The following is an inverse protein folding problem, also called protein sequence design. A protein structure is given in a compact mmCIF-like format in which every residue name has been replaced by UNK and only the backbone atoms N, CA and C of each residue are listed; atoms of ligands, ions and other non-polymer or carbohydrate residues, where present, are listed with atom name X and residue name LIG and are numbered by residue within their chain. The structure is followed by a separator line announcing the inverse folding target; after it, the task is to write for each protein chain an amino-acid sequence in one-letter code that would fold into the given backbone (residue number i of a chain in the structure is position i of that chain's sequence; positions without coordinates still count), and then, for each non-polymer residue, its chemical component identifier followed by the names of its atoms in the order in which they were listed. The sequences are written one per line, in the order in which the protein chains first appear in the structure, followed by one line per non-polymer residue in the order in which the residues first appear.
data_IF_634091570239
#
_entry.id   IF_634091570239
#
_cell.length_a   1.000
_cell.length_b   1.000
_cell.length_c   1.000
_cell.angle_alpha   90.00
_cell.angle_beta   90.00
_cell.angle_gamma   90.00
#
_symmetry.space_group_name_H-M   'P 1'
#
loop_
_entity.id
_entity.type
_entity.pdbx_description
1 polymer ?
#
# COMPACT_ATOMS: atom_id res chain seq x y z
N UNK A 1 5.53 31.92 -21.87
CA UNK A 1 6.08 30.70 -21.11
C UNK A 1 6.17 29.05 -21.88
N UNK A 2 7.18 28.46 -21.44
CA UNK A 2 7.00 27.74 -22.51
C UNK A 2 6.95 25.93 -21.67
N UNK A 3 6.19 25.01 -21.63
CA UNK A 3 5.44 23.95 -20.95
C UNK A 3 6.40 22.86 -21.58
N UNK A 4 6.87 22.16 -20.84
CA UNK A 4 7.21 20.36 -20.92
C UNK A 4 6.90 19.53 -20.34
N UNK A 5 5.52 18.86 -20.76
CA UNK A 5 5.03 17.62 -20.61
C UNK A 5 5.99 16.26 -20.86
N UNK A 6 5.50 15.01 -19.50
CA UNK A 6 6.23 13.40 -19.49
C UNK A 6 5.19 12.87 -19.23
N UNK A 7 5.58 11.76 -19.32
CA UNK A 7 4.39 10.90 -18.59
C UNK A 7 5.18 10.40 -17.58
N UNK A 8 4.56 10.45 -15.93
CA UNK A 8 5.13 10.29 -14.62
C UNK A 8 5.02 9.09 -14.23
N UNK A 9 4.53 8.33 -14.95
CA UNK A 9 3.51 6.87 -14.93
C UNK A 9 3.21 6.71 -13.50
N UNK A 10 2.27 8.05 -12.92
CA UNK A 10 1.35 7.67 -11.77
C UNK A 10 -0.04 6.70 -12.57
N UNK A 11 -0.53 6.19 -11.72
CA UNK A 11 -1.86 5.60 -11.86
C UNK A 11 -2.92 5.58 -11.03
N UNK A 12 -4.05 6.04 -11.26
CA UNK A 12 -5.36 5.49 -10.48
C UNK A 12 -5.49 3.80 -10.25
N UNK A 13 -5.91 3.84 -9.12
CA UNK A 13 -6.24 2.53 -8.31
C UNK A 13 -7.71 2.71 -8.04
N UNK A 14 -8.52 1.70 -8.61
CA UNK A 14 -9.77 1.00 -8.02
C UNK A 14 -9.52 -0.13 -7.25
N UNK A 15 -9.82 -0.02 -5.75
CA UNK A 15 -10.41 -1.49 -5.15
C UNK A 15 -11.58 -1.83 -5.06
N UNK A 16 -11.58 -3.05 -4.89
CA UNK A 16 -12.71 -3.75 -4.84
C UNK A 16 -13.87 -3.27 -5.29
N UNK A 17 -13.64 -2.17 -6.51
CA UNK A 17 -14.94 -1.46 -7.24
C UNK A 17 -15.39 -0.30 -6.86
N UNK A 18 -14.36 0.27 -5.77
CA UNK A 18 -14.50 1.66 -5.57
C UNK A 18 -13.09 2.27 -6.63
N UNK A 19 -13.98 3.39 -7.31
CA UNK A 19 -13.31 4.14 -8.42
C UNK A 19 -12.31 4.99 -7.35
N UNK A 20 -11.15 5.51 -8.28
CA UNK A 20 -10.15 6.61 -8.12
C UNK A 20 -9.60 6.70 -6.29
N UNK A 21 -9.32 5.60 -5.86
CA UNK A 21 -9.34 5.77 -4.53
C UNK A 21 -7.84 6.15 -3.36
N UNK A 22 -6.63 5.64 -4.49
CA UNK A 22 -5.34 6.25 -4.59
C UNK A 22 -4.68 6.36 -5.99
N UNK A 23 -3.32 7.60 -5.76
CA UNK A 23 -2.31 7.57 -7.06
C UNK A 23 -1.09 6.92 -6.58
N UNK A 24 -0.83 6.48 -7.28
CA UNK A 24 0.68 6.37 -7.23
C UNK A 24 1.66 5.89 -8.73
N UNK A 25 3.21 5.99 -8.86
CA UNK A 25 3.89 5.20 -9.62
C UNK A 25 3.84 3.52 -9.13
N UNK A 26 3.44 2.95 -9.53
CA UNK A 26 4.07 1.20 -8.84
C UNK A 26 5.72 1.03 -8.95
N UNK A 27 6.29 2.11 -9.88
CA UNK A 27 7.50 1.72 -9.98
C UNK A 27 8.38 2.83 -9.22
N UNK A 28 7.67 3.73 -8.42
CA UNK A 28 8.65 4.60 -7.36
C UNK A 28 9.17 3.76 -6.61
N UNK A 29 10.47 3.92 -6.06
CA UNK A 29 11.25 2.70 -5.32
C UNK A 29 11.23 3.80 -4.16
N UNK A 30 11.08 5.03 -3.96
CA UNK A 30 10.77 5.69 -2.45
C UNK A 30 9.11 5.03 -1.94
N UNK A 31 8.04 5.14 -2.90
CA UNK A 31 7.09 4.70 -2.54
C UNK A 31 7.29 3.10 -1.92
N UNK A 32 7.99 1.97 -3.04
CA UNK A 32 8.34 1.10 -2.94
C UNK A 32 9.03 1.41 -1.28
N UNK A 33 9.45 1.40 -0.67
CA UNK A 33 10.12 1.34 0.88
C UNK A 33 9.29 2.09 1.54
N UNK A 34 8.48 2.72 1.47
CA UNK A 34 7.34 3.40 2.12
C UNK A 34 6.42 2.07 2.36
N UNK A 35 6.07 1.54 1.70
CA UNK A 35 5.12 0.61 1.47
C UNK A 35 5.74 -0.56 2.40
N UNK A 36 6.54 -1.13 2.24
CA UNK A 36 7.44 -1.70 2.81
C UNK A 36 7.87 -1.59 4.29
N UNK A 37 8.23 -0.26 4.88
CA UNK A 37 8.06 -0.08 6.69
C UNK A 37 7.26 0.06 6.83
N UNK A 38 5.78 0.19 6.01
CA UNK A 38 4.18 0.38 6.75
C UNK A 38 3.81 -1.05 6.96
N UNK A 39 4.18 -2.15 6.16
CA UNK A 39 4.05 -3.50 6.14
C UNK A 39 4.69 -4.20 7.28
N UNK A 40 5.41 -3.83 7.44
CA UNK A 40 7.00 -4.37 8.66
C UNK A 40 6.12 -3.85 9.81
N UNK A 41 5.95 -2.57 9.96
CA UNK A 41 5.38 -1.69 10.59
C UNK A 41 3.75 -2.31 11.38
N UNK A 42 3.01 -2.64 10.70
CA UNK A 42 1.88 -3.55 10.80
C UNK A 42 1.61 -4.92 11.44
N UNK A 43 3.04 -5.66 10.16
CA UNK A 43 3.46 -6.84 10.73
C UNK A 43 3.80 -6.80 12.51
N UNK A 44 4.32 -6.20 13.02
CA UNK A 44 5.11 -6.21 14.07
C UNK A 44 4.12 -5.99 14.64
N UNK A 45 2.89 -5.18 14.89
CA UNK A 45 2.24 -4.73 15.73
C UNK A 45 0.92 -5.95 15.68
N UNK A 46 0.77 -6.61 14.56
CA UNK A 46 0.18 -8.36 14.27
C UNK A 46 1.12 -9.34 15.35
N UNK A 47 2.28 -9.43 14.98
CA UNK A 47 2.72 -10.01 15.66
C UNK A 47 3.07 -9.93 17.31
N UNK A 48 2.77 -9.08 18.43
CA UNK A 48 3.14 -8.30 19.35
C UNK A 48 1.69 -8.51 19.79
N UNK A 49 0.79 -8.64 18.76
CA UNK A 49 -1.12 -8.12 19.54
C UNK A 49 -0.94 -9.71 20.28
N UNK A 50 -0.63 -10.47 20.51
CA UNK A 50 -0.49 -11.69 21.96
C UNK A 50 0.14 -10.50 23.26
N UNK A 51 1.02 -9.56 23.11
CA UNK A 51 1.59 -9.34 24.02
C UNK A 51 0.44 -7.84 24.88
N UNK A 52 -0.15 -7.42 23.70
CA UNK A 52 -1.23 -6.28 24.37
C UNK A 52 -2.18 -6.57 24.41
N UNK A 53 -2.94 -7.69 23.44
CA UNK A 53 -4.67 -8.33 23.46
C UNK A 53 -4.70 -9.27 24.77
N UNK A 54 -3.42 -10.46 24.92
CA UNK A 54 -3.57 -10.99 26.11
C UNK A 54 -3.31 -10.36 27.65
N UNK A 55 -3.33 -9.03 27.53
CA UNK A 55 -3.16 -8.44 28.15
C UNK A 55 -4.83 -7.99 28.66
N UNK A 56 -5.46 -7.43 28.14
CA UNK A 56 -6.48 -7.01 27.72
C UNK A 56 -7.59 -8.41 27.56
N UNK A 57 -7.16 -9.00 27.20
CA UNK A 57 -8.43 -10.16 26.88
C UNK A 57 -7.87 -11.18 28.30
N UNK A 58 -7.27 -10.81 29.10
CA UNK A 58 -7.31 -11.29 30.37
C UNK A 58 -8.29 -10.88 31.42
N UNK A 59 -8.32 -9.58 30.79
CA UNK A 59 -9.81 -8.62 31.27
C UNK A 59 -10.98 -9.62 31.20
N UNK A 60 -11.68 -10.06 32.02
CA UNK A 60 -12.99 -10.36 31.62
C UNK A 60 -14.28 -8.74 31.48
N UNK A 61 -13.87 -8.09 31.36
CA UNK A 61 -14.59 -6.87 30.77
C UNK A 61 -14.26 -6.93 29.12
N UNK A 62 -15.13 -7.14 28.28
CA UNK A 62 -15.38 -7.10 27.09
C UNK A 62 -15.10 -5.88 26.66
N UNK A 63 -15.51 -4.75 27.46
CA UNK A 63 -15.54 -3.20 26.88
C UNK A 63 -13.84 -2.80 26.27
N UNK A 64 -12.89 -3.64 27.51
CA UNK A 64 -11.63 -3.32 27.52
C UNK A 64 -11.13 -4.06 26.71
N UNK A 65 -11.38 -4.80 25.79
CA UNK A 65 -10.98 -6.24 24.91
C UNK A 65 -11.28 -5.67 23.91
N UNK A 66 -12.69 -4.76 23.82
CA UNK A 66 -13.22 -4.00 22.31
C UNK A 66 -12.27 -2.63 22.07
N UNK A 67 -12.31 -2.39 23.21
CA UNK A 67 -11.25 -0.29 23.35
C UNK A 67 -9.83 -1.02 22.55
N UNK A 68 -9.00 -2.14 23.14
CA UNK A 68 -7.91 -2.12 22.68
C UNK A 68 -7.79 -2.38 21.36
N UNK A 69 -8.84 -3.61 21.04
CA UNK A 69 -9.03 -4.01 18.90
C UNK A 69 -9.43 -2.84 18.70
N UNK A 70 -10.18 -2.11 18.97
CA UNK A 70 -10.73 -0.65 18.25
C UNK A 70 -9.20 0.16 17.87
N UNK A 71 -8.45 0.41 19.01
CA UNK A 71 -7.30 1.51 18.92
C UNK A 71 -6.11 0.73 18.09
N UNK A 72 -5.96 -0.28 17.92
CA UNK A 72 -5.39 -1.19 17.22
C UNK A 72 -5.87 -1.25 15.54
N UNK A 73 -6.88 -1.23 15.21
CA UNK A 73 -7.33 -0.83 14.08
C UNK A 73 -7.41 0.54 13.06
N UNK A 74 -7.41 1.45 14.08
CA UNK A 74 -6.98 2.55 14.24
C UNK A 74 -5.96 3.53 13.84
N UNK A 75 -4.88 2.64 14.45
CA UNK A 75 -3.55 2.92 14.16
C UNK A 75 -3.78 2.50 12.84
N UNK A 76 -3.82 1.08 12.23
CA UNK A 76 -3.58 0.27 10.65
C UNK A 76 -4.47 1.29 10.04
N UNK A 77 -5.47 1.70 9.86
CA UNK A 77 -6.04 2.50 9.20
C UNK A 77 -4.78 3.42 8.51
N UNK A 78 -4.55 4.51 10.20
CA UNK A 78 -3.36 5.70 10.19
C UNK A 78 -2.14 5.32 9.04
N UNK A 79 -1.79 4.53 9.42
CA UNK A 79 -0.66 4.09 8.80
C UNK A 79 -0.82 3.92 7.57
N UNK A 80 -2.51 3.10 6.93
CA UNK A 80 -2.23 3.17 5.61
C UNK A 80 -3.06 4.40 4.94
N UNK A 81 -3.45 5.36 5.74
CA UNK A 81 -3.61 7.08 5.13
C UNK A 81 -2.51 7.34 5.03
N UNK A 82 -1.62 7.29 5.94
CA UNK A 82 -0.57 8.01 5.69
C UNK A 82 1.07 7.39 4.68
N UNK A 83 0.33 6.44 4.05
CA UNK A 83 1.26 5.61 2.85
C UNK A 83 0.41 5.86 1.49
N UNK A 84 -1.12 5.78 1.05
CA UNK A 84 -1.64 5.90 -0.06
C UNK A 84 -2.46 7.52 0.15
N UNK A 85 -2.73 8.50 1.08
CA UNK A 85 -3.54 9.61 1.48
C UNK A 85 -4.32 9.14 2.34
N UNK A 86 -5.09 10.74 3.14
CA UNK A 86 -6.38 10.53 3.73
C UNK A 86 -7.65 10.08 3.71
N UNK A 87 -7.84 8.88 3.89
CA UNK A 87 -9.18 8.27 3.86
C UNK A 87 -9.21 7.43 2.79
N UNK A 88 -8.20 6.83 2.72
CA UNK A 88 -8.07 5.41 1.64
C UNK A 88 -8.50 4.22 2.44
N UNK A 89 -7.93 4.51 3.63
CA UNK A 89 -8.48 2.87 4.64
C UNK A 89 -9.65 2.75 4.98
N UNK A 90 -10.98 4.13 4.91
CA UNK A 90 -12.32 4.13 5.05
C UNK A 90 -12.86 3.79 3.67
N UNK A 91 -12.41 3.98 2.59
CA UNK A 91 -12.91 3.88 1.30
C UNK A 91 -12.28 2.45 0.88
N UNK A 92 -11.02 2.21 1.48
CA UNK A 92 -11.01 0.61 1.61
C UNK A 92 -11.62 -0.69 2.22
N UNK A 93 -11.62 -0.23 3.34
CA UNK A 93 -12.33 -1.50 4.75
C UNK A 93 -13.69 -0.46 5.20
N UNK A 94 -14.33 0.28 4.78
CA UNK A 94 -15.71 0.99 5.47
C UNK A 94 -15.66 0.59 6.68
N UNK A 95 -16.38 -0.30 7.18
CA UNK A 95 -17.16 -0.43 8.70
C UNK A 95 -16.22 -1.90 9.12
N UNK A 96 -15.34 -2.43 8.13
CA UNK A 96 -15.08 -3.71 8.29
C UNK A 96 -13.63 -3.24 9.19
N UNK A 97 -13.78 -4.41 10.44
CA UNK A 97 -11.96 -3.82 11.11
C UNK A 97 -10.90 -4.24 10.37
N UNK A 98 -9.94 -3.90 10.18
CA UNK A 98 -8.49 -4.24 9.19
C UNK A 98 -7.93 -5.41 9.81
N UNK A 99 -8.04 -6.16 10.79
CA UNK A 99 -7.48 -7.40 11.85
C UNK A 99 -8.99 -8.72 11.29
N UNK A 100 -10.12 -8.37 10.66
CA UNK A 100 -10.54 -9.43 10.17
C UNK A 100 -10.19 -10.53 9.23
N UNK A 101 -9.93 -11.37 9.30
CA UNK A 101 -9.64 -12.32 8.83
C UNK A 101 -10.45 -13.16 7.95
N UNK A 102 -9.10 -13.19 6.21
CA UNK A 102 -9.76 -14.15 5.34
C UNK A 102 -9.03 -14.52 4.96
N UNK A 103 -9.11 -15.84 4.70
CA UNK A 103 -7.91 -17.14 4.33
C UNK A 103 -6.80 -16.94 5.29
N UNK A 104 -7.15 -16.75 6.88
CA UNK A 104 -6.00 -17.13 7.55
C UNK A 104 -4.90 -15.72 7.54
N UNK A 105 -5.43 -14.63 7.16
CA UNK A 105 -4.54 -13.34 7.07
C UNK A 105 -5.64 -12.29 7.51
N UNK A 106 -5.35 -11.47 7.95
CA UNK A 106 -5.97 -9.79 8.34
C UNK A 106 -6.14 -9.51 6.89
N UNK A 107 -7.19 -8.57 6.90
CA UNK A 107 -7.31 -7.93 5.59
C UNK A 107 -6.36 -7.07 5.40
N UNK A 108 -6.09 -6.21 6.32
CA UNK A 108 -4.68 -5.40 5.93
C UNK A 108 -3.59 -5.90 5.36
N UNK A 109 -3.32 -7.03 5.74
CA UNK A 109 -2.25 -8.04 5.47
C UNK A 109 -2.66 -8.06 3.91
N UNK A 110 -3.33 -8.49 3.49
CA UNK A 110 -4.30 -8.91 1.96
C UNK A 110 -3.76 -7.94 1.37
N UNK A 111 -4.57 -7.05 1.54
CA UNK A 111 -4.49 -5.46 0.64
C UNK A 111 -3.37 -5.08 0.60
N UNK A 112 -2.16 -4.72 1.38
CA UNK A 112 -0.76 -4.44 1.05
C UNK A 112 0.17 -5.56 0.60
N UNK A 113 0.02 -6.67 0.48
CA UNK A 113 0.43 -7.72 -0.24
C UNK A 113 0.19 -8.05 -1.70
N UNK A 114 -1.39 -6.98 -2.12
CA UNK A 114 -1.41 -7.36 -3.28
C UNK A 114 -0.99 -6.01 -4.76
N UNK A 115 -0.70 -4.83 -3.25
CA UNK A 115 -0.27 -3.54 -3.75
C UNK A 115 1.14 -3.90 -3.82
N UNK A 116 2.50 -4.36 -3.15
CA UNK A 116 3.39 -5.30 -3.67
C UNK A 116 3.40 -6.33 -5.03
N UNK A 117 2.24 -7.08 -4.70
CA UNK A 117 2.55 -7.36 -6.33
C UNK A 117 2.06 -6.85 -7.61
N UNK A 118 1.22 -5.92 -7.14
CA UNK A 118 0.83 -5.00 -8.24
C UNK A 118 2.74 -4.35 -8.75
N UNK A 119 2.97 -3.80 -7.73
CA UNK A 119 4.04 -3.14 -7.41
C UNK A 119 5.91 -3.46 -8.46
N UNK A 120 5.45 -5.34 -8.15
CA UNK A 120 6.64 -6.15 -8.90
C UNK A 120 6.25 -6.22 -10.28
N UNK A 121 5.00 -6.14 -10.24
CA UNK A 121 4.24 -6.77 -11.76
C UNK A 121 4.79 -5.44 -12.49
N UNK A 122 4.23 -4.12 -12.09
CA UNK A 122 4.79 -2.86 -13.03
C UNK A 122 5.94 -2.84 -13.24
N UNK A 123 6.85 -3.13 -12.06
CA UNK A 123 8.38 -3.22 -12.24
C UNK A 123 8.95 -4.20 -13.39
N UNK A 124 8.86 -4.98 -13.39
CA UNK A 124 8.90 -6.23 -14.50
C UNK A 124 8.32 -5.72 -16.04
N UNK A 125 7.45 -5.72 -15.74
CA UNK A 125 6.59 -4.56 -16.83
C UNK A 125 7.93 -3.63 -17.58
N UNK A 126 7.91 -2.28 -16.93
CA UNK A 126 9.00 -1.47 -17.17
C UNK A 126 10.76 -1.71 -17.94
N UNK A 127 10.81 -2.89 -16.61
CA UNK A 127 12.80 -3.01 -16.87
C UNK A 127 12.52 -3.58 -18.64
N UNK A 128 10.96 -4.18 -18.85
CA UNK A 128 11.39 -4.62 -20.13
C UNK A 128 11.05 -3.65 -21.14
N UNK A 129 10.82 -2.73 -21.23
CA UNK A 129 9.97 -1.40 -22.08
C UNK A 129 11.52 -0.55 -22.05
N UNK A 130 12.10 -0.48 -21.08
CA UNK A 130 13.59 0.64 -20.68
C UNK A 130 14.34 0.03 -22.05
N UNK A 131 14.97 -0.87 -22.09
CA UNK A 131 16.16 -1.32 -23.02
C UNK A 131 15.81 -0.69 -24.73
N UNK A 132 14.54 -1.23 -25.19
CA UNK A 132 14.31 -0.63 -26.58
C UNK A 132 14.03 1.44 -26.72
N UNK A 133 14.03 1.57 -25.86
CA UNK A 133 13.14 3.11 -25.71
C UNK A 133 14.75 4.25 -25.80
N UNK A 134 15.64 3.60 -24.98
CA UNK A 134 16.98 4.31 -25.06
C UNK A 134 17.68 4.07 -26.26
N UNK A 135 17.62 2.78 -26.30
CA UNK A 135 18.35 2.76 -27.95
C UNK A 135 17.53 3.14 -29.13
N UNK A 136 16.17 3.68 -29.15
CA UNK A 136 15.80 4.28 -30.20
C UNK A 136 15.82 5.65 -30.15
N UNK A 137 16.09 6.28 -28.80
CA UNK A 137 16.63 7.80 -28.87
C UNK A 137 17.95 7.86 -29.13
N UNK A 138 18.88 7.20 -28.69
CA UNK A 138 20.64 6.76 -28.95
C UNK A 138 20.84 6.89 -30.07
N UNK A 139 19.78 6.29 -30.60
CA UNK A 139 20.13 5.56 -32.35
C UNK A 139 19.69 7.16 -33.99
N UNK A 140 18.52 7.62 -32.63
CA UNK A 140 18.29 8.62 -33.58
C UNK A 140 18.82 10.29 -33.24
N UNK A 141 19.78 9.55 -32.17
CA UNK A 141 20.63 11.61 -31.89
C UNK A 141 22.16 10.77 -32.53
N UNK A 142 22.31 9.89 -32.35
CA UNK A 142 23.90 9.66 -33.35
C UNK A 142 23.83 9.44 -34.50
N UNK A 143 22.85 9.57 -35.39
CA UNK A 143 23.04 9.93 -36.78
C UNK A 143 22.73 11.29 -37.22
N UNK A 144 22.59 12.33 -36.17
CA UNK A 144 22.00 13.38 -36.29
C UNK A 144 23.38 14.63 -35.74
N UNK A 145 24.44 13.76 -35.33
CA UNK A 145 26.30 14.02 -35.74
C UNK A 145 26.71 14.01 -36.50
#
# INVERSE_FOLDING_TARGET
MRELTFDTGVQKYTVNGVEDVFRINPTDTEFIGRLSDAFETLNGMWKNRGDTVEEDMKSDDLKQIVSGMRKMDGKTRQTIDDLLGEGVSEQVFGSVSTYALVDGFPVWANFLLSLMEDCDKAYQRERKLSNPRLEKYLKKYRRTL
#
